data_IF_815904514808
#
_entry.id   IF_815904514808
#
_cell.length_a   1.000
_cell.length_b   1.000
_cell.length_c   1.000
_cell.angle_alpha   90.00
_cell.angle_beta   90.00
_cell.angle_gamma   90.00
#
_symmetry.space_group_name_H-M   'P 1'
#
loop_
_entity.id
_entity.type
_entity.pdbx_description
1 polymer ?
#
# COMPACT_ATOMS: atom_id res chain seq x y z
N UNK A 1 -38.50 14.38 -6.18
CA UNK A 1 -37.80 14.43 -4.82
C UNK A 1 -37.13 12.67 -5.25
N UNK A 2 -36.24 12.96 -5.11
CA UNK A 2 -35.09 11.85 -5.23
C UNK A 2 -33.89 12.63 -5.02
N UNK A 3 -32.88 12.67 -4.13
CA UNK A 3 -31.92 13.57 -3.56
C UNK A 3 -31.04 12.21 -3.20
N UNK A 4 -30.34 11.13 -4.27
CA UNK A 4 -29.16 10.18 -3.79
C UNK A 4 -27.73 10.69 -4.00
N UNK A 5 -27.34 11.60 -3.18
CA UNK A 5 -26.37 12.59 -3.17
C UNK A 5 -25.04 11.49 -2.75
N UNK A 6 -24.03 11.55 -4.11
CA UNK A 6 -22.58 11.65 -3.45
C UNK A 6 -21.78 10.98 -2.21
N UNK A 7 -21.99 9.53 -1.32
CA UNK A 7 -21.32 8.96 -0.79
C UNK A 7 -20.03 8.02 -1.41
N UNK A 8 -19.67 7.96 -2.54
CA UNK A 8 -19.18 7.39 -3.56
C UNK A 8 -17.44 7.91 -3.74
N UNK A 9 -17.30 9.63 -3.21
CA UNK A 9 -16.37 9.90 -3.81
C UNK A 9 -15.24 9.98 -2.22
N UNK A 10 -15.96 10.14 -1.09
CA UNK A 10 -15.08 10.19 0.11
C UNK A 10 -14.48 8.41 0.17
N UNK A 11 -15.01 7.40 0.08
CA UNK A 11 -14.56 6.08 0.01
C UNK A 11 -13.53 5.90 -1.11
N UNK A 12 -13.60 6.41 -2.23
CA UNK A 12 -12.51 6.25 -3.46
C UNK A 12 -11.16 7.44 -3.06
N UNK A 13 -10.95 8.48 -2.14
CA UNK A 13 -10.16 9.32 -1.68
C UNK A 13 -9.63 8.43 -0.55
N UNK A 14 -10.47 8.02 0.17
CA UNK A 14 -9.52 7.14 1.26
C UNK A 14 -9.12 5.97 0.91
N UNK A 15 -9.58 5.15 0.20
CA UNK A 15 -8.49 4.15 -0.36
C UNK A 15 -7.48 4.74 -1.29
N UNK A 16 -7.33 5.95 -2.10
CA UNK A 16 -5.97 6.30 -2.45
C UNK A 16 -5.30 6.69 -1.44
N UNK A 17 -5.78 7.57 -0.60
CA UNK A 17 -4.91 7.74 0.49
C UNK A 17 -4.24 6.96 1.44
N UNK A 18 -4.83 5.83 1.67
CA UNK A 18 -4.36 4.48 1.62
C UNK A 18 -3.39 4.34 1.11
N UNK A 19 -3.20 4.05 0.06
CA UNK A 19 -2.34 3.43 -0.90
C UNK A 19 -1.43 4.47 -0.93
N UNK A 20 -1.19 5.51 -1.54
CA UNK A 20 -0.62 6.30 -1.61
C UNK A 20 0.65 6.49 0.16
N UNK A 21 -0.06 6.87 0.79
CA UNK A 21 0.76 6.79 1.98
C UNK A 21 1.40 5.18 2.68
N UNK A 22 0.85 4.26 2.45
CA UNK A 22 1.62 2.60 2.63
C UNK A 22 3.68 3.17 2.29
N UNK A 23 3.63 3.82 0.75
CA UNK A 23 4.49 3.97 0.41
C UNK A 23 5.56 5.36 1.20
N UNK A 24 6.54 4.89 1.98
CA UNK A 24 7.45 6.02 2.49
C UNK A 24 8.29 6.82 1.13
N UNK A 25 7.89 6.51 -0.10
CA UNK A 25 8.64 7.66 -0.91
C UNK A 25 8.13 8.45 -0.93
N UNK A 26 6.41 8.96 -0.47
CA UNK A 26 5.86 9.92 -0.13
C UNK A 26 5.60 10.53 0.49
N UNK A 27 5.89 12.03 0.65
CA UNK A 27 5.88 12.86 1.82
C UNK A 27 3.56 12.27 1.99
N UNK A 28 3.67 12.95 3.47
CA UNK A 28 1.91 13.34 3.86
C UNK A 28 1.67 13.91 3.13
N UNK A 29 2.19 15.22 3.04
CA UNK A 29 2.11 16.73 2.42
C UNK A 29 1.92 16.50 1.03
N UNK A 30 3.07 15.88 -0.03
CA UNK A 30 2.81 15.49 -1.16
C UNK A 30 1.17 14.51 -1.56
N UNK A 31 1.13 13.73 -0.80
CA UNK A 31 -0.26 12.57 -0.86
C UNK A 31 -1.35 13.94 -1.04
N UNK A 32 -1.73 14.54 -0.18
CA UNK A 32 -2.52 15.96 0.57
C UNK A 32 -2.62 16.36 -0.82
N UNK A 33 -1.40 16.84 -1.03
CA UNK A 33 -1.54 17.85 -2.04
C UNK A 33 -2.22 16.88 -3.74
N UNK A 34 -1.46 15.94 -3.68
CA UNK A 34 -1.95 15.37 -5.01
C UNK A 34 -3.19 14.99 -4.89
N UNK A 35 -4.31 14.40 -3.96
CA UNK A 35 -5.73 14.00 -3.23
C UNK A 35 -6.15 15.44 -3.21
N UNK A 36 -5.73 16.53 -3.72
CA UNK A 36 -6.80 17.96 -3.09
C UNK A 36 -7.10 18.00 -1.90
N UNK A 37 -6.83 17.12 -1.08
CA UNK A 37 -7.22 17.09 0.02
C UNK A 37 -6.71 18.33 1.18
N UNK A 38 -7.57 19.14 2.01
CA UNK A 38 -7.31 20.05 2.58
C UNK A 38 -7.65 19.55 4.40
N UNK A 39 -6.57 20.00 5.25
CA UNK A 39 -6.02 19.64 6.49
C UNK A 39 -7.24 19.56 7.13
N UNK A 40 -8.56 19.60 7.41
CA UNK A 40 -9.87 19.97 8.18
C UNK A 40 -10.30 18.54 8.08
N UNK A 41 -10.23 18.36 5.84
CA UNK A 41 -11.10 17.03 5.62
C UNK A 41 -9.99 16.19 5.74
N UNK A 42 -8.60 15.99 5.76
CA UNK A 42 -7.58 15.04 6.14
C UNK A 42 -8.23 14.39 7.37
N UNK A 43 -8.29 15.55 8.87
CA UNK A 43 -8.17 15.44 9.61
C UNK A 43 -9.75 14.55 10.18
N UNK A 44 -10.85 15.02 9.43
CA UNK A 44 -11.98 14.24 9.17
C UNK A 44 -11.90 12.95 8.48
N UNK A 45 -11.42 12.64 7.19
CA UNK A 45 -10.90 11.15 6.86
C UNK A 45 -10.48 10.36 7.95
N UNK A 46 -9.33 10.65 8.74
CA UNK A 46 -8.47 9.82 9.62
C UNK A 46 -9.30 9.88 10.44
N UNK A 47 -10.56 10.35 11.38
CA UNK A 47 -10.96 9.86 12.23
C UNK A 47 -12.39 9.10 11.89
N UNK A 48 -13.15 9.25 10.57
CA UNK A 48 -13.85 8.11 10.08
C UNK A 48 -13.30 7.08 9.19
N UNK A 49 -12.30 6.45 9.25
CA UNK A 49 -11.31 5.75 8.52
C UNK A 49 -10.39 5.08 9.32
N UNK A 50 -10.41 3.62 9.89
CA UNK A 50 -9.41 2.95 10.89
C UNK A 50 -8.10 2.79 10.25
N UNK A 51 -8.51 2.50 8.73
CA UNK A 51 -6.97 2.18 8.32
C UNK A 51 -6.20 3.02 8.06
N UNK A 52 -6.35 4.34 7.68
CA UNK A 52 -5.85 5.50 6.82
C UNK A 52 -5.31 5.85 8.43
N UNK A 53 -5.63 5.65 9.65
CA UNK A 53 -5.16 6.31 11.16
C UNK A 53 -3.93 5.46 11.57
N UNK A 54 -4.20 3.93 11.10
CA UNK A 54 -3.00 2.99 11.25
C UNK A 54 -1.81 3.02 10.24
N UNK A 55 -2.40 3.56 8.80
CA UNK A 55 -1.19 3.20 8.32
C UNK A 55 -0.63 4.71 8.22
N UNK A 56 -1.10 6.40 9.11
CA UNK A 56 -0.08 7.17 9.71
C UNK A 56 0.75 6.86 10.84
N UNK A 57 0.22 5.75 11.56
CA UNK A 57 0.80 5.72 13.32
C UNK A 57 2.23 4.52 12.44
N UNK A 58 1.84 3.43 11.53
CA UNK A 58 3.05 2.58 10.80
C UNK A 58 4.07 3.71 10.59
N UNK A 59 3.55 4.43 9.35
CA UNK A 59 4.38 5.85 9.14
C UNK A 59 5.25 6.42 10.01
N UNK A 60 4.61 7.36 11.16
CA UNK A 60 5.21 7.51 12.34
C UNK A 60 5.88 7.06 13.22
N UNK A 61 6.26 4.68 13.15
CA UNK A 61 6.64 4.20 13.94
C UNK A 61 7.89 3.96 13.08
N UNK A 62 8.06 4.43 11.90
CA UNK A 62 9.22 3.65 11.02
C UNK A 62 8.75 2.32 10.36
N UNK A 63 7.35 1.88 10.62
CA UNK A 63 7.40 0.60 10.32
C UNK A 63 6.31 0.14 8.87
N UNK A 64 6.58 1.44 8.38
CA UNK A 64 6.29 1.51 7.14
C UNK A 64 6.06 0.10 6.07
N UNK A 65 5.70 -0.28 4.54
CA UNK A 65 6.63 -1.17 3.65
C UNK A 65 7.72 -0.94 3.58
N UNK A 66 8.39 -1.58 4.09
CA UNK A 66 9.50 -1.62 3.24
C UNK A 66 10.31 -2.32 2.08
N UNK A 67 10.43 -1.79 1.25
CA UNK A 67 10.50 -2.63 0.12
C UNK A 67 11.62 -2.73 0.23
N UNK A 68 12.24 -4.43 -0.14
CA UNK A 68 13.80 -4.86 0.14
C UNK A 68 13.93 -5.41 -1.13
N UNK A 69 14.93 -5.48 -1.55
CA UNK A 69 15.64 -6.26 -3.02
C UNK A 69 16.00 -7.28 -2.70
N UNK A 70 15.61 -8.31 -3.48
CA UNK A 70 16.31 -9.85 -3.29
C UNK A 70 16.60 -10.55 -4.94
N UNK A 71 16.83 -11.63 -4.43
CA UNK A 71 16.85 -12.54 -5.78
C UNK A 71 16.39 -13.55 -5.51
N UNK A 72 15.98 -13.88 -6.82
CA UNK A 72 14.78 -15.02 -7.13
C UNK A 72 15.60 -16.26 -6.77
N UNK A 73 15.28 -17.42 -5.81
CA UNK A 73 15.49 -18.60 -5.77
C UNK A 73 15.87 -19.62 -6.89
N UNK A 74 15.07 -19.10 -8.04
CA UNK A 74 14.93 -20.01 -9.49
C UNK A 74 15.54 -19.47 -10.13
N UNK A 75 15.44 -18.15 -10.41
CA UNK A 75 16.25 -17.73 -11.84
C UNK A 75 17.44 -16.94 -11.48
N UNK A 76 17.38 -16.45 -10.25
CA UNK A 76 18.55 -15.58 -9.84
C UNK A 76 18.29 -14.17 -10.20
N UNK A 77 17.44 -13.72 -10.57
CA UNK A 77 17.23 -11.98 -11.23
C UNK A 77 16.74 -11.60 -9.76
N UNK A 78 17.02 -10.35 -9.29
CA UNK A 78 16.86 -9.11 -8.31
C UNK A 78 15.54 -8.74 -8.67
N UNK A 79 14.56 -8.58 -7.81
CA UNK A 79 12.97 -7.74 -7.54
C UNK A 79 12.98 -7.60 -6.55
N UNK A 80 11.96 -6.33 -6.18
CA UNK A 80 11.72 -6.01 -5.52
C UNK A 80 10.25 -6.73 -4.58
N UNK A 81 10.06 -6.42 -3.31
CA UNK A 81 8.88 -6.83 -2.76
C UNK A 81 9.15 -6.35 -1.46
N UNK A 82 7.48 -6.03 -0.95
CA UNK A 82 7.41 -5.54 0.40
C UNK A 82 7.04 -6.20 1.37
N UNK A 83 7.01 -7.79 0.90
CA UNK A 83 6.95 -8.95 1.85
C UNK A 83 8.50 -9.76 2.19
N UNK A 84 8.95 -10.23 3.15
CA UNK A 84 9.92 -11.44 3.63
C UNK A 84 9.43 -12.41 2.99
N UNK A 85 8.49 -12.79 3.13
CA UNK A 85 7.51 -13.86 2.54
C UNK A 85 7.97 -14.82 0.61
N UNK A 86 7.82 -13.81 -0.07
CA UNK A 86 8.31 -13.81 -1.20
C UNK A 86 9.94 -14.45 -1.51
N UNK A 87 9.94 -14.99 -2.56
CA UNK A 87 11.04 -15.87 -2.63
C UNK A 87 11.31 -15.95 -3.63
N UNK A 88 10.39 -15.89 -4.80
CA UNK A 88 10.20 -15.82 -6.56
C UNK A 88 10.28 -14.68 -7.20
N UNK A 89 10.55 -14.01 -7.76
CA UNK A 89 10.01 -12.66 -8.64
C UNK A 89 8.68 -12.81 -9.47
N UNK A 90 8.28 -13.92 -10.19
CA UNK A 90 7.57 -14.17 -10.34
C UNK A 90 6.35 -15.61 -10.48
N UNK A 91 5.21 -15.65 -10.79
CA UNK A 91 4.25 -16.37 -10.55
C UNK A 91 4.68 -17.99 -11.57
N UNK A 92 5.45 -17.68 -12.04
CA UNK A 92 6.09 -18.62 -13.09
C UNK A 92 7.21 -19.44 -12.19
N UNK A 93 7.82 -18.81 -11.63
CA UNK A 93 9.11 -18.45 -10.55
C UNK A 93 8.50 -19.84 -9.86
N UNK A 94 7.58 -19.33 -9.09
CA UNK A 94 6.41 -19.98 -7.54
C UNK A 94 6.10 -20.79 -8.35
N UNK A 95 5.71 -21.82 -9.17
CA UNK A 95 5.11 -22.69 -9.66
C UNK A 95 6.76 -23.78 -10.30
N UNK A 96 7.66 -23.23 -10.63
CA UNK A 96 8.75 -24.22 -10.94
C UNK A 96 9.35 -24.57 -9.62
N UNK A 97 9.45 -23.73 -8.51
CA UNK A 97 9.78 -23.76 -7.29
C UNK A 97 8.69 -24.91 -6.21
N UNK A 98 7.62 -24.90 -6.63
CA UNK A 98 6.95 -26.03 -6.03
C UNK A 98 7.03 -26.91 -6.58
N UNK A 99 7.52 -27.42 -7.96
CA UNK A 99 7.88 -28.81 -8.70
C UNK A 99 8.82 -29.25 -8.03
N UNK A 100 10.04 -28.25 -7.39
CA UNK A 100 11.06 -28.82 -7.27
C UNK A 100 10.87 -29.51 -5.62
N UNK A 101 10.61 -28.91 -4.61
CA UNK A 101 10.03 -29.31 -3.23
C UNK A 101 9.09 -30.37 -3.72
N UNK A 102 8.79 -31.26 -4.52
CA UNK A 102 8.11 -32.39 -4.56
C UNK A 102 8.56 -33.35 -4.38
N UNK A 103 9.81 -33.07 -5.27
CA UNK A 103 10.96 -34.24 -4.98
C UNK A 103 12.00 -34.26 -4.36
#
# INVERSE_FOLDING_TARGET
MNSSGLNGGSDCLVEAAVLLLRSPRWSVTDVLELLEIGDREFHALVRADRRLARVLEARAAGTGVTMVERSCVVCGDAYVTATHRDHCCSSACARISRMRRRH
#
